data_IF_625089093953
#
_entry.id   IF_625089093953
#
_cell.length_a   1.000
_cell.length_b   1.000
_cell.length_c   1.000
_cell.angle_alpha   90.00
_cell.angle_beta   90.00
_cell.angle_gamma   90.00
#
_symmetry.space_group_name_H-M   'P 1'
#
loop_
_entity.id
_entity.type
_entity.pdbx_description
1 polymer ?
#
# COMPACT_ATOMS: atom_id res chain seq x y z
N UNK A 1 5.07 -12.12 -0.59
CA UNK A 1 5.68 -11.63 -0.07
C UNK A 1 5.10 -10.32 -0.66
N UNK A 2 4.08 -9.22 -0.71
CA UNK A 2 4.17 -7.85 -1.33
C UNK A 2 5.68 -7.03 -1.97
N UNK A 3 6.17 -6.69 -2.71
CA UNK A 3 6.88 -5.91 -2.95
C UNK A 3 6.34 -4.56 -3.56
N UNK A 4 6.47 -3.53 -2.77
CA UNK A 4 5.63 -1.96 -3.08
C UNK A 4 6.73 -1.18 -3.94
N UNK A 5 6.21 -1.15 -4.71
CA UNK A 5 7.03 -0.68 -6.30
C UNK A 5 6.36 0.68 -5.78
N UNK A 6 7.71 1.67 -6.24
CA UNK A 6 7.38 3.17 -6.54
C UNK A 6 7.10 3.33 -7.64
N UNK A 7 6.32 3.58 -8.42
CA UNK A 7 5.91 3.76 -9.82
C UNK A 7 6.32 5.25 -10.38
N UNK A 8 6.93 6.31 -9.30
CA UNK A 8 7.48 7.53 -9.79
C UNK A 8 8.88 7.65 -10.40
N UNK A 9 9.85 6.30 -10.23
CA UNK A 9 10.99 5.95 -10.46
C UNK A 9 11.50 5.32 -12.10
N UNK A 10 10.20 5.77 -12.76
CA UNK A 10 10.42 5.02 -14.12
C UNK A 10 10.89 3.74 -14.59
N UNK A 11 10.82 3.44 -15.59
CA UNK A 11 11.47 2.09 -15.76
C UNK A 11 12.72 1.46 -15.10
N UNK A 12 13.82 1.74 -15.19
CA UNK A 12 14.75 1.71 -14.66
C UNK A 12 14.69 0.97 -13.39
N UNK A 13 14.04 2.23 -12.74
CA UNK A 13 13.95 2.03 -11.20
C UNK A 13 12.83 0.55 -10.71
N UNK A 14 11.97 0.57 -11.63
CA UNK A 14 10.94 -0.35 -11.38
C UNK A 14 11.34 -1.92 -12.00
N UNK A 15 12.40 -2.01 -12.84
CA UNK A 15 13.06 -3.05 -13.38
C UNK A 15 14.44 -3.60 -12.23
N UNK A 16 14.78 -2.53 -11.51
CA UNK A 16 16.03 -2.83 -10.57
C UNK A 16 15.15 -2.92 -9.38
N UNK A 17 13.88 -2.24 -8.92
CA UNK A 17 13.25 -3.15 -7.80
C UNK A 17 12.90 -3.85 -8.19
N UNK A 18 12.52 -5.36 -8.64
CA UNK A 18 11.76 -6.53 -9.58
C UNK A 18 12.97 -7.40 -9.02
N UNK A 19 13.83 -6.82 -9.57
CA UNK A 19 14.99 -7.76 -9.79
C UNK A 19 15.57 -8.03 -8.49
N UNK A 20 15.90 -6.86 -7.74
CA UNK A 20 16.69 -7.15 -6.03
C UNK A 20 15.26 -7.86 -5.57
N UNK A 21 13.95 -8.02 -5.41
CA UNK A 21 13.31 -8.48 -4.64
C UNK A 21 12.70 -9.98 -5.15
N UNK A 22 13.33 -10.24 -6.82
CA UNK A 22 13.13 -11.51 -7.37
C UNK A 22 11.70 -11.46 -7.71
N UNK A 23 10.94 -10.49 -8.07
CA UNK A 23 9.64 -10.13 -8.41
C UNK A 23 9.28 -11.21 -9.70
N UNK A 24 8.22 -12.05 -10.00
CA UNK A 24 8.00 -12.59 -11.05
C UNK A 24 6.70 -12.02 -11.48
N UNK A 25 5.99 -11.83 -10.37
CA UNK A 25 4.74 -10.84 -10.95
C UNK A 25 4.17 -9.44 -10.50
N UNK A 26 3.91 -8.81 -11.21
CA UNK A 26 3.49 -7.81 -11.20
C UNK A 26 2.18 -7.01 -10.97
N UNK A 27 1.57 -6.80 -9.76
CA UNK A 27 -0.18 -6.32 -9.91
C UNK A 27 -0.22 -5.59 -9.89
N UNK A 28 -1.37 -4.73 -10.91
CA UNK A 28 -1.56 -3.25 -11.28
C UNK A 28 -3.03 -3.47 -11.79
N UNK A 29 -3.52 -2.10 -11.68
CA UNK A 29 -4.96 -1.80 -12.30
C UNK A 29 -4.65 -1.19 -13.56
N UNK A 30 -5.58 -1.07 -14.44
CA UNK A 30 -5.47 -0.50 -16.12
C UNK A 30 -5.99 0.91 -15.59
N UNK A 31 -6.88 1.29 -14.48
CA UNK A 31 -7.43 2.41 -14.49
C UNK A 31 -6.22 3.38 -14.22
N UNK A 32 -5.42 2.73 -12.68
CA UNK A 32 -4.55 3.42 -12.45
C UNK A 32 -3.29 3.70 -13.46
N UNK A 33 -2.48 2.65 -14.12
CA UNK A 33 -2.07 2.77 -15.22
C UNK A 33 -2.31 4.02 -15.66
N UNK A 34 -3.00 4.34 -16.63
CA UNK A 34 -3.87 5.09 -17.53
C UNK A 34 -3.60 6.68 -16.56
N UNK A 35 -4.40 6.48 -15.64
CA UNK A 35 -4.64 7.81 -14.77
C UNK A 35 -3.13 8.68 -14.21
N UNK A 36 -1.75 7.72 -14.30
CA UNK A 36 -0.78 7.68 -13.85
C UNK A 36 0.17 7.80 -15.07
N UNK A 37 -0.34 8.12 -16.34
CA UNK A 37 0.40 7.98 -18.03
C UNK A 37 1.71 6.93 -17.86
N UNK A 38 1.44 5.51 -17.25
CA UNK A 38 2.36 4.03 -17.41
C UNK A 38 2.30 3.06 -18.06
N UNK A 39 1.62 3.51 -18.76
CA UNK A 39 1.47 2.73 -20.39
C UNK A 39 2.46 1.98 -20.86
N UNK A 40 3.48 2.87 -21.57
CA UNK A 40 5.17 2.43 -22.15
C UNK A 40 6.09 1.87 -20.68
N UNK A 41 6.06 1.84 -19.83
CA UNK A 41 6.70 1.40 -18.48
C UNK A 41 5.93 0.42 -18.22
N UNK A 42 4.53 -0.17 -18.27
CA UNK A 42 4.17 -1.25 -17.86
C UNK A 42 4.24 -2.39 -19.17
N UNK A 43 4.16 -1.46 -20.38
CA UNK A 43 4.42 -2.55 -21.84
C UNK A 43 5.79 -3.31 -21.87
N UNK A 44 6.80 -2.25 -21.23
CA UNK A 44 8.43 -2.51 -20.75
C UNK A 44 8.24 -3.50 -20.47
N UNK A 45 8.21 -3.31 -18.77
CA UNK A 45 7.67 -4.42 -18.07
C UNK A 45 7.01 -5.97 -18.51
N UNK A 46 6.36 -5.89 -18.87
CA UNK A 46 5.42 -6.91 -18.97
C UNK A 46 6.22 -7.96 -19.92
N UNK A 47 7.22 -7.44 -20.96
CA UNK A 47 8.10 -7.85 -21.74
C UNK A 47 9.43 -8.84 -20.76
N UNK A 48 9.55 -8.90 -19.47
CA UNK A 48 10.12 -9.80 -18.53
C UNK A 48 9.23 -10.01 -17.35
N UNK A 49 7.97 -9.71 -17.01
CA UNK A 49 7.16 -10.21 -16.02
C UNK A 49 6.05 -10.18 -15.86
N UNK A 50 5.29 -11.07 -15.58
CA UNK A 50 3.78 -11.56 -15.78
C UNK A 50 3.19 -10.29 -15.32
N UNK A 51 2.39 -9.19 -15.47
CA UNK A 51 2.11 -8.59 -15.25
C UNK A 51 0.18 -9.04 -15.31
N UNK A 52 -0.52 -8.59 -14.38
CA UNK A 52 -1.21 -9.33 -13.79
C UNK A 52 -2.60 -8.03 -13.65
N UNK A 53 -3.84 -7.76 -14.13
CA UNK A 53 -4.84 -6.60 -13.98
C UNK A 53 -5.52 -7.11 -12.96
N UNK A 54 -6.13 -6.22 -11.73
CA UNK A 54 -6.83 -6.21 -10.64
C UNK A 54 -8.34 -6.88 -11.13
N UNK A 55 -8.25 -5.96 -12.40
CA UNK A 55 -10.02 -5.98 -13.40
C UNK A 55 -10.49 -7.34 -13.35
N UNK A 56 -9.00 -8.00 -14.17
CA UNK A 56 -8.96 -9.30 -14.43
C UNK A 56 -9.48 -10.19 -13.54
N UNK A 57 -8.88 -10.17 -12.45
CA UNK A 57 -8.81 -10.92 -11.44
C UNK A 57 -10.77 -11.12 -11.45
N UNK A 58 -11.25 -10.04 -10.86
CA UNK A 58 -12.42 -10.17 -10.75
C UNK A 58 -13.24 -11.11 -11.49
N UNK A 59 -13.10 -11.43 -12.79
CA UNK A 59 -13.54 -12.31 -13.57
C UNK A 59 -13.22 -13.77 -13.55
N UNK A 60 -12.19 -14.05 -12.78
CA UNK A 60 -11.73 -14.80 -13.14
C UNK A 60 -12.32 -15.94 -11.22
N UNK A 61 -13.04 -15.01 -10.64
CA UNK A 61 -13.52 -15.54 -9.39
C UNK A 61 -14.83 -16.24 -9.34
N UNK A 62 -14.69 -17.50 -9.44
CA UNK A 62 -16.00 -18.91 -9.48
C UNK A 62 -16.52 -19.13 -7.96
N UNK A 63 -17.09 -19.84 -8.19
CA UNK A 63 -18.48 -20.12 -7.11
C UNK A 63 -17.49 -20.93 -5.79
N UNK A 64 -16.37 -21.72 -6.57
CA UNK A 64 -15.93 -22.60 -5.12
C UNK A 64 -14.78 -21.60 -4.76
N UNK A 65 -14.43 -20.15 -5.28
CA UNK A 65 -13.56 -19.26 -4.23
C UNK A 65 -14.65 -18.33 -3.75
N UNK A 66 -16.14 -18.24 -4.08
CA UNK A 66 -17.18 -17.30 -3.19
C UNK A 66 -17.38 -18.26 -2.06
N UNK A 67 -17.39 -19.90 -2.23
CA UNK A 67 -17.69 -20.55 -1.00
C UNK A 67 -16.51 -20.76 -0.05
N UNK A 68 -15.18 -20.45 -0.50
CA UNK A 68 -13.86 -20.59 0.01
C UNK A 68 -13.98 -19.25 0.74
N UNK A 69 -14.32 -18.29 0.12
CA UNK A 69 -14.34 -17.04 1.02
C UNK A 69 -14.99 -16.94 2.07
N UNK A 70 -16.03 -17.29 2.37
CA UNK A 70 -17.22 -16.98 3.29
C UNK A 70 -17.01 -18.31 4.52
N UNK A 71 -16.07 -19.50 3.78
CA UNK A 71 -15.65 -20.16 5.02
C UNK A 71 -14.51 -19.58 5.41
N UNK A 72 -13.65 -19.17 5.32
CA UNK A 72 -12.48 -17.85 5.70
C UNK A 72 -13.12 -17.31 7.04
N UNK A 73 -14.57 -16.66 6.45
CA UNK A 73 -15.14 -15.10 6.93
C UNK A 73 -15.68 -16.15 8.22
N UNK A 74 -16.26 -17.26 8.54
CA UNK A 74 -16.70 -18.45 9.39
C UNK A 74 -15.99 -18.90 10.26
N UNK A 75 -14.83 -18.79 9.72
CA UNK A 75 -13.66 -20.09 10.09
C UNK A 75 -11.53 -19.61 9.80
N UNK A 76 -11.88 -18.30 10.39
CA UNK A 76 -10.62 -17.61 9.64
C UNK A 76 -9.39 -18.48 10.36
N UNK A 77 -9.14 -18.75 11.53
CA UNK A 77 -7.99 -19.66 12.01
C UNK A 77 -7.38 -20.48 11.64
N UNK A 78 -8.23 -21.39 11.36
CA UNK A 78 -8.42 -22.58 10.63
C UNK A 78 -7.56 -22.57 9.36
N UNK A 79 -8.15 -21.64 8.15
CA UNK A 79 -8.04 -21.66 7.11
C UNK A 79 -7.27 -21.18 6.84
N UNK A 80 -6.79 -19.98 7.07
CA UNK A 80 -5.56 -18.96 7.32
C UNK A 80 -4.41 -19.41 7.96
N UNK A 81 -3.54 -20.25 6.75
CA UNK A 81 -2.54 -20.33 7.57
C UNK A 81 -1.52 -20.03 8.72
N UNK A 82 -1.05 -20.53 9.44
CA UNK A 82 -0.09 -19.36 10.71
C UNK A 82 1.06 -19.16 10.32
N UNK A 83 0.67 -17.97 10.43
CA UNK A 83 2.19 -17.01 10.00
C UNK A 83 2.98 -16.61 11.51
N UNK A 84 4.51 -16.71 11.38
CA UNK A 84 5.12 -16.27 12.46
C UNK A 84 5.50 -14.74 12.38
N UNK A 85 5.48 -13.74 13.74
CA UNK A 85 5.74 -12.74 13.86
C UNK A 85 6.98 -11.91 13.07
N UNK A 86 8.06 -12.92 12.67
CA UNK A 86 9.55 -12.79 12.41
C UNK A 86 8.97 -13.08 10.86
N UNK A 87 8.21 -13.36 10.26
CA UNK A 87 7.89 -13.66 8.77
C UNK A 87 8.01 -12.61 7.85
N UNK A 88 8.73 -12.53 6.87
CA UNK A 88 8.54 -11.31 5.99
C UNK A 88 6.98 -10.97 5.74
N UNK A 89 6.68 -9.83 6.25
CA UNK A 89 5.36 -9.33 5.59
C UNK A 89 5.28 -7.96 4.10
N UNK A 90 5.91 -7.35 4.16
CA UNK A 90 6.61 -6.82 3.02
C UNK A 90 7.98 -5.98 2.64
N UNK A 91 8.46 -5.66 1.10
CA UNK A 91 9.18 -5.51 0.88
C UNK A 91 9.02 -4.02 0.53
N UNK A 92 9.63 -3.08 1.41
CA UNK A 92 9.75 -1.46 0.82
C UNK A 92 11.14 -1.15 -0.29
N UNK A 93 10.83 -0.01 -0.75
CA UNK A 93 12.46 0.84 -1.38
C UNK A 93 12.57 1.70 -1.07
N UNK A 94 13.99 1.77 -0.68
CA UNK A 94 14.86 3.39 -0.30
C UNK A 94 15.42 3.06 -1.35
N UNK A 95 15.89 5.02 -1.97
CA UNK A 95 16.56 5.39 -2.58
C UNK A 95 18.05 4.97 -2.18
N UNK A 96 18.55 4.48 -2.41
CA UNK A 96 20.36 4.07 -2.52
C UNK A 96 21.36 5.24 -2.59
N UNK A 97 22.28 5.21 -1.85
CA UNK A 97 23.33 6.62 -1.84
C UNK A 97 23.48 6.38 -3.33
N UNK A 98 23.59 5.25 -3.99
CA UNK A 98 24.24 5.10 -5.52
C UNK A 98 22.88 5.12 -6.64
N UNK A 99 21.70 5.33 -6.05
CA UNK A 99 20.84 5.62 -7.59
C UNK A 99 20.20 4.05 -7.49
N UNK A 100 20.86 3.12 -7.19
CA UNK A 100 20.14 1.42 -7.09
C UNK A 100 19.06 1.61 -5.50
N UNK A 101 17.73 1.00 -6.21
CA UNK A 101 16.76 1.02 -4.76
C UNK A 101 17.27 -0.15 -4.48
N UNK A 102 17.48 0.01 -2.62
CA UNK A 102 17.76 -1.00 -1.82
C UNK A 102 16.39 -2.06 -1.31
N UNK A 103 16.24 -2.83 -1.42
CA UNK A 103 14.82 -4.11 -0.76
C UNK A 103 15.08 -3.57 0.83
N UNK A 104 13.99 -3.33 1.85
CA UNK A 104 14.09 -3.29 2.64
C UNK A 104 13.10 -4.13 3.58
N UNK A 105 13.32 -5.55 3.71
CA UNK A 105 12.12 -6.49 4.26
C UNK A 105 11.47 -6.50 5.74
N UNK A 106 10.61 -6.15 5.67
CA UNK A 106 9.84 -5.91 7.16
C UNK A 106 8.91 -6.66 7.46
N UNK A 107 9.21 -7.49 9.06
CA UNK A 107 8.35 -8.58 9.53
C UNK A 107 6.83 -7.95 9.61
N UNK A 108 6.14 -8.71 9.77
CA UNK A 108 4.63 -8.86 10.43
C UNK A 108 4.62 -8.03 11.89
N UNK A 109 6.16 -8.85 12.84
CA UNK A 109 6.39 -7.85 14.34
C UNK A 109 6.82 -6.81 14.21
N UNK A 110 7.82 -6.44 12.86
CA UNK A 110 8.41 -4.66 12.85
C UNK A 110 6.84 -3.95 12.93
N UNK A 111 6.30 -4.16 11.79
CA UNK A 111 4.65 -3.33 11.37
C UNK A 111 3.88 -3.24 12.39
N UNK A 112 3.61 -3.99 13.42
CA UNK A 112 2.87 -4.11 14.64
C UNK A 112 3.28 -3.36 15.52
N UNK A 113 4.67 -3.39 15.74
CA UNK A 113 5.74 -2.78 17.31
C UNK A 113 5.25 -1.13 16.65
N UNK A 114 5.57 -1.08 15.10
CA UNK A 114 5.99 0.45 14.80
C UNK A 114 4.11 1.09 15.11
N UNK A 115 3.24 0.24 15.11
CA UNK A 115 1.65 0.90 15.02
C UNK A 115 1.60 1.02 16.42
N UNK A 116 1.85 -0.28 17.59
CA UNK A 116 1.96 -0.23 18.61
C UNK A 116 2.69 0.95 19.58
N UNK A 117 3.68 1.21 19.26
CA UNK A 117 4.88 2.94 19.03
C UNK A 117 3.84 4.02 18.75
N UNK A 118 2.88 4.25 18.15
CA UNK A 118 2.02 5.41 17.45
C UNK A 118 0.71 5.29 18.72
N UNK A 119 -0.05 3.92 18.35
CA UNK A 119 -0.72 3.86 19.85
C UNK A 119 -0.68 4.03 21.03
N UNK A 120 0.49 4.13 21.23
CA UNK A 120 0.80 4.08 22.96
C UNK A 120 1.47 5.86 22.99
N UNK A 121 1.10 6.71 22.12
CA UNK A 121 1.42 8.16 22.22
C UNK A 121 -0.14 9.01 21.62
N UNK A 122 -0.93 8.19 20.71
CA UNK A 122 -1.98 9.10 19.62
C UNK A 122 -3.03 8.43 20.29
N UNK A 123 -3.67 8.77 21.22
CA UNK A 123 -5.16 7.93 21.23
C UNK A 123 -6.25 8.43 19.93
N UNK A 124 -6.60 6.89 19.15
CA UNK A 124 -7.63 6.98 18.15
C UNK A 124 -9.09 6.67 18.95
N UNK A 125 -9.94 7.12 18.76
CA UNK A 125 -11.28 6.95 18.96
C UNK A 125 -12.26 6.00 17.70
N UNK A 126 -12.88 5.21 18.11
CA UNK A 126 -13.60 4.19 16.98
C UNK A 126 -13.91 5.15 15.47
N UNK A 127 -14.66 6.49 16.24
CA UNK A 127 -15.45 7.51 15.45
C UNK A 127 -14.33 8.19 14.35
N UNK A 128 -13.14 8.01 14.45
CA UNK A 128 -12.21 8.98 13.58
C UNK A 128 -11.97 7.90 12.28
N UNK A 129 -11.75 9.52 11.21
CA UNK A 129 -11.82 9.50 9.98
C UNK A 129 -10.39 9.63 9.34
N UNK A 130 -9.84 8.62 9.08
CA UNK A 130 -8.03 9.05 8.49
C UNK A 130 -8.36 9.26 6.71
N UNK A 131 -7.83 10.31 6.49
CA UNK A 131 -7.03 10.64 5.26
C UNK A 131 -5.97 10.55 4.73
N UNK A 132 -5.36 9.10 3.68
CA UNK A 132 -4.38 9.03 3.87
C UNK A 132 -3.87 9.66 2.43
N UNK A 133 -3.46 10.75 1.97
CA UNK A 133 -2.73 11.02 0.93
C UNK A 133 -1.29 10.49 0.58
N UNK A 134 -0.57 10.03 1.70
CA UNK A 134 0.42 9.95 0.96
C UNK A 134 0.86 8.40 0.61
N UNK A 135 2.13 8.39 -0.19
CA UNK A 135 2.04 7.23 -1.19
C UNK A 135 2.50 5.72 -0.30
N UNK A 136 1.20 4.91 -0.41
CA UNK A 136 1.83 4.04 0.43
C UNK A 136 2.97 2.89 0.21
N UNK A 137 3.76 3.09 -1.15
CA UNK A 137 5.32 2.44 -1.12
C UNK A 137 5.62 3.11 -0.27
N UNK A 138 5.91 4.05 0.14
CA UNK A 138 6.65 4.49 1.21
C UNK A 138 6.39 4.40 2.91
N UNK A 139 7.40 3.75 3.87
CA UNK A 139 7.04 3.23 4.71
C UNK A 139 5.86 4.09 5.89
N UNK A 140 5.71 5.42 5.57
CA UNK A 140 4.77 6.26 6.32
C UNK A 140 3.84 5.71 5.83
N UNK A 141 3.55 6.06 4.45
CA UNK A 141 1.98 6.22 4.00
C UNK A 141 1.30 4.77 4.14
N UNK A 142 2.60 3.63 4.38
CA UNK A 142 2.23 2.30 4.37
C UNK A 142 1.56 2.20 5.52
N UNK A 143 2.38 2.24 6.72
CA UNK A 143 2.06 2.00 8.30
C UNK A 143 1.14 3.07 8.92
N UNK A 144 1.25 4.36 9.12
CA UNK A 144 0.67 5.38 9.61
C UNK A 144 -0.78 5.37 8.57
N UNK A 145 -0.34 5.65 7.35
CA UNK A 145 -1.16 6.54 6.66
C UNK A 145 -2.84 5.04 6.05
N UNK A 146 -2.10 3.48 5.74
CA UNK A 146 -2.93 2.51 5.64
C UNK A 146 -3.22 1.55 6.40
N UNK A 147 -2.45 0.47 6.95
CA UNK A 147 -2.11 -0.21 7.88
C UNK A 147 -2.66 0.08 9.69
N UNK A 148 -2.53 1.23 10.14
CA UNK A 148 -2.91 1.71 11.06
C UNK A 148 -4.27 2.01 12.00
N UNK A 149 -4.89 3.13 10.81
CA UNK A 149 -6.55 2.88 10.53
C UNK A 149 -7.06 1.52 10.29
N UNK A 150 -6.57 0.51 9.73
CA UNK A 150 -7.23 -0.64 9.58
C UNK A 150 -6.91 -1.82 10.44
N UNK A 151 -5.66 -1.72 11.23
CA UNK A 151 -6.21 -2.22 12.46
C UNK A 151 -6.88 -1.36 13.99
N UNK A 152 -6.74 -0.26 13.56
CA UNK A 152 -7.85 0.18 14.57
C UNK A 152 -9.18 0.29 14.64
N UNK A 153 -9.74 -0.01 13.26
CA UNK A 153 -11.12 -0.58 13.10
C UNK A 153 -11.50 0.85 12.77
N UNK A 154 -10.69 2.08 12.05
CA UNK A 154 -10.88 3.33 11.95
C UNK A 154 -11.85 3.67 10.31
N UNK A 155 -12.52 4.45 10.13
CA UNK A 155 -12.79 4.51 8.69
C UNK A 155 -11.30 5.46 7.81
N UNK A 156 -11.14 4.72 6.66
CA UNK A 156 -9.89 5.11 5.84
C UNK A 156 -10.21 5.65 4.31
N UNK A 157 -9.67 6.92 4.05
CA UNK A 157 -10.18 7.50 3.00
C UNK A 157 -8.41 7.71 2.10
N UNK A 158 -8.32 7.26 1.14
CA UNK A 158 -7.21 7.06 0.49
C UNK A 158 -7.68 7.85 -0.58
N UNK A 159 -6.15 9.23 -0.83
CA UNK A 159 -6.47 9.83 -2.12
C UNK A 159 -5.18 9.74 -2.66
N UNK A 160 -4.99 9.36 -4.26
CA UNK A 160 -3.73 9.20 -4.81
C UNK A 160 -2.61 9.57 -4.93
N UNK A 161 -2.68 11.03 -4.37
CA UNK A 161 -1.49 12.10 -4.28
C UNK A 161 -1.37 13.03 -3.57
N UNK A 162 -0.64 13.14 -2.75
CA UNK A 162 -0.29 14.52 -1.36
C UNK A 162 0.33 15.52 -2.50
N UNK A 163 0.49 15.94 -3.99
CA UNK A 163 0.75 16.98 -4.26
C UNK A 163 -0.43 17.71 -4.66
N UNK A 164 -1.76 16.93 -4.71
CA UNK A 164 -3.07 17.89 -4.57
C UNK A 164 -3.52 19.11 -3.64
N UNK A 165 -2.16 19.69 -3.41
CA UNK A 165 -2.51 21.00 -2.14
C UNK A 165 -4.00 21.61 -1.83
N UNK A 166 -4.53 21.97 -2.74
CA UNK A 166 -6.19 22.49 -2.91
C UNK A 166 -6.76 21.52 -2.31
N UNK A 167 -6.66 20.09 -2.92
CA UNK A 167 -8.27 19.33 -3.29
C UNK A 167 -7.91 18.51 -1.80
N UNK A 168 -6.97 18.40 -0.94
CA UNK A 168 -6.85 17.87 0.39
C UNK A 168 -7.60 18.34 1.33
N UNK A 169 -7.63 19.47 1.74
CA UNK A 169 -8.29 20.20 2.82
C UNK A 169 -9.64 20.03 2.68
N UNK A 170 -10.41 20.49 0.88
CA UNK A 170 -11.48 20.44 0.61
C UNK A 170 -11.82 18.66 0.86
N UNK A 171 -11.19 17.89 0.46
CA UNK A 171 -11.61 16.16 0.63
C UNK A 171 -11.57 16.22 2.12
N UNK A 172 -10.79 16.38 3.03
CA UNK A 172 -10.77 16.11 4.54
C UNK A 172 -11.90 16.87 5.05
N UNK A 173 -12.42 18.18 4.92
CA UNK A 173 -13.66 18.88 5.01
C UNK A 173 -14.85 18.45 4.89
N UNK A 174 -15.01 17.56 3.32
CA UNK A 174 -16.49 17.35 2.82
C UNK A 174 -16.66 15.91 3.34
N UNK A 175 -15.28 14.81 3.91
CA UNK A 175 -15.41 13.62 4.41
C UNK A 175 -15.55 14.05 6.03
N UNK A 176 -15.40 14.86 6.77
CA UNK A 176 -15.51 14.97 8.10
C UNK A 176 -14.11 14.16 8.54
N UNK A 177 -12.91 13.83 7.83
CA UNK A 177 -11.73 13.47 8.56
C UNK A 177 -11.27 13.99 9.80
N UNK A 178 -10.89 13.28 10.84
CA UNK A 178 -10.16 14.02 11.93
C UNK A 178 -9.18 14.18 12.30
N UNK A 179 -8.03 12.88 11.32
CA UNK A 179 -6.96 12.45 11.00
C UNK A 179 -6.37 12.59 9.89
N UNK A 180 -5.17 13.55 9.58
CA UNK A 180 -4.40 13.41 8.53
C UNK A 180 -2.85 13.27 8.97
N UNK A 181 -2.60 12.10 8.12
CA UNK A 181 -0.75 12.12 8.38
C UNK A 181 0.01 13.15 6.90
N UNK A 182 0.99 13.32 7.20
CA UNK A 182 1.73 13.90 6.40
C UNK A 182 3.13 14.44 6.61
N UNK A 183 4.03 15.02 6.01
CA UNK A 183 5.11 15.11 6.50
C UNK A 183 5.19 16.97 6.73
N UNK A 184 6.09 17.84 6.90
CA UNK A 184 6.18 18.81 7.52
C UNK A 184 6.05 19.93 5.74
N UNK A 185 6.45 19.66 4.64
CA UNK A 185 6.32 19.87 3.55
C UNK A 185 4.97 19.53 2.76
N UNK A 186 4.27 18.39 3.02
CA UNK A 186 3.01 18.80 2.78
C UNK A 186 2.06 19.63 3.60
N UNK A 187 1.71 19.21 4.90
CA UNK A 187 1.03 19.91 5.61
C UNK A 187 0.86 21.47 5.58
N UNK A 188 2.59 22.34 5.27
CA UNK A 188 2.51 23.59 5.56
C UNK A 188 2.37 24.01 4.23
N UNK A 189 1.88 23.23 2.78
CA UNK A 189 1.23 23.49 1.65
C UNK A 189 -0.18 23.18 1.77
N UNK A 190 -0.75 22.63 2.46
CA UNK A 190 -2.46 22.20 2.64
C UNK A 190 -3.22 23.76 3.01
#
# INVERSE_FOLDING_TARGET
>A
VPAMLNYTAGFAGLDAACTASQVKTIIASRAFIQTARLEEVVEKLAAKYRVVYLEDLKSTLGLADKIWLLATLLMPRSLLGATHPDDPAVVLFTSGSEGVPKGVVLSHQNLLANMAQVRSVIDFASDDKFLNALPIFHAFGLTAGALLPLMTGTRLFLYPSPLHYRVIPEVAYDRNCTVLFGTSTFLGNY
#
